data_IF_183912449924
#
_entry.id   IF_183912449924
#
_cell.length_a   1.000
_cell.length_b   1.000
_cell.length_c   1.000
_cell.angle_alpha   90.00
_cell.angle_beta   90.00
_cell.angle_gamma   90.00
#
_symmetry.space_group_name_H-M   'P 1'
#
loop_
_entity.id
_entity.type
_entity.pdbx_description
1 polymer ?
#
# COMPACT_ATOMS: atom_id res chain seq x y z
N UNK A 1 -2.43 21.21 23.09
CA UNK A 1 -1.14 21.68 22.11
C UNK A 1 -1.31 20.53 20.88
N UNK A 2 -1.83 21.36 19.63
CA UNK A 2 -1.37 20.35 18.53
C UNK A 2 0.00 20.47 18.29
N UNK A 3 0.88 19.68 17.86
CA UNK A 3 2.39 20.46 17.93
C UNK A 3 2.48 21.57 16.85
N UNK A 4 3.23 22.40 16.71
CA UNK A 4 3.79 23.33 15.50
C UNK A 4 3.90 22.64 14.26
N UNK A 5 3.00 22.76 12.97
CA UNK A 5 3.81 22.20 12.05
C UNK A 5 4.83 22.19 11.73
N UNK A 6 5.91 20.71 11.34
CA UNK A 6 6.84 21.01 11.50
C UNK A 6 7.23 21.11 9.71
N UNK A 7 7.32 22.27 9.04
CA UNK A 7 7.74 22.35 7.80
C UNK A 7 9.15 21.41 7.53
N UNK A 8 8.95 20.21 6.58
CA UNK A 8 9.75 19.92 5.71
C UNK A 8 10.59 20.41 4.83
N UNK A 9 11.43 20.61 4.96
CA UNK A 9 12.25 20.86 2.92
C UNK A 9 12.37 19.57 2.06
N UNK A 10 12.07 19.61 1.38
CA UNK A 10 12.48 18.56 0.43
C UNK A 10 12.95 18.66 -0.27
N UNK A 11 14.15 20.33 -0.18
CA UNK A 11 14.98 20.64 -0.62
C UNK A 11 16.64 19.70 -0.78
N UNK A 12 17.06 19.32 -1.54
CA UNK A 12 18.39 18.32 -1.06
C UNK A 12 18.22 17.14 -0.84
N UNK A 13 17.06 16.48 -0.92
CA UNK A 13 16.86 15.11 -0.71
C UNK A 13 17.10 14.54 -1.98
N UNK A 14 17.77 13.25 -2.17
CA UNK A 14 17.73 12.13 -3.23
C UNK A 14 16.94 11.13 -3.06
N UNK A 15 16.06 11.07 -1.88
CA UNK A 15 15.01 9.67 -1.72
C UNK A 15 13.98 10.27 -0.64
N UNK A 16 13.08 9.32 -0.98
CA UNK A 16 12.23 8.83 0.40
C UNK A 16 11.86 7.83 0.45
N UNK A 17 11.22 7.40 1.23
CA UNK A 17 10.89 5.70 1.58
C UNK A 17 9.49 5.41 1.87
N UNK A 18 9.13 4.34 0.82
CA UNK A 18 8.15 3.67 1.11
C UNK A 18 7.94 2.48 2.11
N UNK A 19 6.86 2.26 2.51
CA UNK A 19 6.51 1.46 3.60
C UNK A 19 5.38 1.04 3.43
N UNK A 20 5.72 -0.62 3.40
CA UNK A 20 3.99 -1.14 3.67
C UNK A 20 4.08 -2.16 4.54
N UNK A 21 3.36 -2.97 5.28
CA UNK A 21 3.05 -3.80 5.76
C UNK A 21 2.84 -5.19 5.11
N UNK A 22 3.75 -5.84 5.28
CA UNK A 22 3.70 -7.20 4.58
C UNK A 22 3.97 -8.16 5.67
N UNK A 23 3.80 -9.80 4.60
CA UNK A 23 3.63 -11.26 5.57
C UNK A 23 4.54 -11.83 5.43
N UNK A 24 5.78 -12.10 6.20
CA UNK A 24 6.46 -13.29 6.00
C UNK A 24 6.20 -14.57 6.24
N UNK A 25 5.29 -15.74 4.98
CA UNK A 25 5.01 -16.49 5.18
C UNK A 25 5.56 -17.86 5.78
N UNK A 26 6.82 -17.47 6.22
CA UNK A 26 8.09 -18.35 6.71
C UNK A 26 7.79 -18.48 8.28
N UNK A 27 7.98 -17.19 8.60
CA UNK A 27 8.00 -16.89 9.98
C UNK A 27 6.92 -16.52 10.63
N UNK A 28 5.28 -16.83 9.65
CA UNK A 28 4.05 -16.09 10.34
C UNK A 28 3.75 -14.81 11.24
N UNK A 29 4.69 -13.82 10.53
CA UNK A 29 4.93 -12.60 11.47
C UNK A 29 4.30 -11.70 10.30
N UNK A 30 4.26 -10.09 10.83
CA UNK A 30 3.77 -9.17 10.05
C UNK A 30 5.21 -8.26 10.28
N UNK A 31 5.42 -8.19 9.17
CA UNK A 31 6.83 -7.31 9.25
C UNK A 31 6.32 -5.92 8.28
N UNK A 32 7.22 -4.98 8.55
CA UNK A 32 7.41 -3.48 7.89
C UNK A 32 8.06 -3.69 6.53
N UNK A 33 7.84 -3.96 5.13
CA UNK A 33 8.80 -3.64 3.92
C UNK A 33 9.04 -2.28 4.08
N UNK A 34 9.88 -1.62 3.84
CA UNK A 34 10.94 -0.64 3.53
C UNK A 34 11.73 -0.69 2.18
N UNK A 35 11.21 0.06 1.45
CA UNK A 35 11.64 0.78 0.37
C UNK A 35 12.48 1.79 -0.35
N UNK A 36 13.42 2.34 -0.36
CA UNK A 36 14.08 3.20 -0.39
C UNK A 36 13.77 3.92 -2.23
N UNK A 37 13.21 5.08 -2.35
CA UNK A 37 12.91 5.40 -3.67
C UNK A 37 13.69 6.63 -4.10
N UNK A 38 14.35 6.66 -5.13
CA UNK A 38 14.97 7.73 -5.70
C UNK A 38 13.82 8.80 -6.17
N UNK A 39 14.33 10.27 -5.44
CA UNK A 39 13.64 11.36 -6.36
C UNK A 39 14.11 11.90 -7.45
N UNK A 40 13.03 12.11 -8.06
CA UNK A 40 13.56 12.24 -10.29
C UNK A 40 13.00 13.48 -10.81
N UNK A 41 12.01 14.21 -9.73
CA UNK A 41 11.66 15.93 -9.59
C UNK A 41 11.14 16.24 -8.94
N UNK A 42 11.41 17.92 -8.68
CA UNK A 42 10.47 18.01 -7.74
C UNK A 42 9.43 19.21 -9.06
N UNK A 43 8.19 19.44 -9.00
CA UNK A 43 7.07 20.70 -9.30
C UNK A 43 6.86 20.95 -8.37
N UNK A 44 5.69 21.99 -8.39
CA UNK A 44 5.12 22.87 -7.55
C UNK A 44 4.38 22.35 -6.81
N UNK A 45 3.60 21.32 -7.15
CA UNK A 45 2.47 20.52 -6.19
C UNK A 45 2.58 18.88 -6.17
N UNK A 46 4.04 18.44 -7.47
CA UNK A 46 4.03 17.22 -7.16
C UNK A 46 5.65 16.86 -7.06
N UNK A 47 5.92 15.50 -6.12
CA UNK A 47 7.91 15.11 -6.01
C UNK A 47 7.26 13.69 -6.93
N UNK A 48 7.73 13.57 -8.00
CA UNK A 48 8.01 12.67 -8.53
C UNK A 48 9.00 11.52 -7.93
N UNK A 49 8.69 10.45 -7.81
CA UNK A 49 9.89 9.27 -7.40
C UNK A 49 9.47 8.28 -8.33
N UNK A 50 10.84 7.65 -8.38
CA UNK A 50 11.02 5.91 -9.24
C UNK A 50 10.00 5.17 -8.09
N UNK A 51 9.55 4.30 -9.48
CA UNK A 51 8.31 3.25 -8.74
C UNK A 51 9.06 2.07 -7.94
N UNK A 52 10.66 1.90 -8.51
CA UNK A 52 11.58 0.80 -8.38
C UNK A 52 12.04 1.60 -7.01
N UNK A 53 12.23 0.16 -6.35
CA UNK A 53 13.38 0.33 -4.55
C UNK A 53 14.56 0.84 -5.58
N UNK A 54 15.57 1.74 -4.99
CA UNK A 54 16.50 1.62 -5.38
C UNK A 54 17.32 0.85 -4.73
N UNK A 55 18.46 0.17 -5.62
CA UNK A 55 19.60 -0.86 -5.30
C UNK A 55 20.64 -0.52 -6.21
N UNK A 56 21.57 -0.12 -5.30
CA UNK A 56 23.05 0.41 -5.53
C UNK A 56 24.13 -0.75 -6.55
N UNK A 57 23.61 -1.73 -6.29
CA UNK A 57 24.60 -2.61 -6.85
C UNK A 57 23.91 -2.97 -8.35
N UNK A 58 22.54 -2.98 -8.30
CA UNK A 58 21.85 -3.68 -9.38
C UNK A 58 21.53 -2.67 -10.60
N UNK A 59 22.01 -1.54 -10.89
CA UNK A 59 22.04 -0.45 -11.81
C UNK A 59 20.98 -0.12 -12.63
N UNK A 60 20.06 0.30 -11.70
CA UNK A 60 18.58 0.82 -12.69
C UNK A 60 17.64 0.11 -13.52
N UNK A 61 17.52 -1.32 -13.06
CA UNK A 61 17.25 -2.48 -14.02
C UNK A 61 16.36 -2.00 -14.80
N UNK A 62 16.23 -2.20 -16.11
CA UNK A 62 15.61 -2.23 -16.86
C UNK A 62 14.10 -2.22 -16.63
N UNK A 63 13.69 -3.68 -15.76
CA UNK A 63 12.80 -4.01 -15.08
C UNK A 63 11.82 -2.53 -14.41
N UNK A 64 12.22 -1.72 -14.47
CA UNK A 64 11.70 -0.51 -13.60
C UNK A 64 11.51 0.38 -14.67
N UNK A 65 11.59 0.35 -15.83
CA UNK A 65 11.48 1.38 -17.10
C UNK A 65 10.48 0.90 -18.08
N UNK A 66 10.34 2.00 -18.57
CA UNK A 66 8.93 1.84 -20.00
C UNK A 66 9.73 1.56 -20.91
N UNK A 67 9.40 1.44 -21.99
CA UNK A 67 9.71 0.86 -23.43
C UNK A 67 11.11 1.82 -23.80
N UNK A 68 10.40 3.15 -23.42
CA UNK A 68 12.02 4.14 -23.90
C UNK A 68 12.88 3.92 -22.46
N UNK A 69 13.57 3.16 -21.46
CA UNK A 69 14.24 2.91 -20.68
C UNK A 69 14.23 4.02 -19.43
N UNK A 70 12.78 4.86 -19.42
CA UNK A 70 12.57 6.01 -18.54
C UNK A 70 11.86 4.85 -17.40
N UNK A 71 12.24 5.30 -16.43
CA UNK A 71 11.88 4.76 -14.92
C UNK A 71 10.85 4.83 -15.10
N UNK A 72 9.64 4.17 -14.68
CA UNK A 72 7.88 4.67 -13.88
C UNK A 72 8.01 5.25 -12.99
N UNK A 73 7.03 5.92 -12.80
CA UNK A 73 7.18 7.21 -11.52
C UNK A 73 5.72 7.23 -10.75
N UNK A 74 5.91 7.56 -9.78
CA UNK A 74 4.86 8.12 -8.51
C UNK A 74 4.86 9.10 -8.39
N UNK A 75 3.66 9.85 -8.18
CA UNK A 75 3.89 11.23 -8.10
C UNK A 75 3.17 11.56 -6.89
N UNK A 76 3.79 12.14 -6.09
CA UNK A 76 2.83 12.09 -4.26
C UNK A 76 2.90 13.85 -4.14
N UNK A 77 1.67 13.96 -3.56
CA UNK A 77 1.38 15.33 -3.23
C UNK A 77 2.72 16.22 -2.37
N UNK A 78 3.29 17.15 -3.02
CA UNK A 78 4.26 17.65 -2.12
C UNK A 78 4.47 18.40 -0.97
N UNK A 79 2.89 19.15 -1.23
CA UNK A 79 2.55 19.65 0.21
C UNK A 79 2.14 19.32 1.34
N UNK A 80 1.74 18.20 1.45
CA UNK A 80 1.17 17.24 2.02
C UNK A 80 2.28 16.49 2.90
N UNK A 81 3.33 16.43 2.00
CA UNK A 81 4.78 15.56 2.56
C UNK A 81 5.10 16.70 3.40
N UNK A 82 5.38 17.87 2.34
CA UNK A 82 6.18 19.35 2.81
C UNK A 82 5.27 19.43 4.99
N UNK A 83 4.17 19.16 4.98
CA UNK A 83 3.89 19.41 6.15
C UNK A 83 3.49 18.65 6.86
N UNK A 84 3.17 16.96 6.63
CA UNK A 84 3.15 15.98 7.38
C UNK A 84 4.29 14.83 7.79
N UNK A 85 5.42 14.80 6.80
CA UNK A 85 6.54 14.20 6.92
C UNK A 85 5.87 13.23 6.23
N UNK A 86 4.65 12.69 5.64
CA UNK A 86 4.87 11.49 5.18
C UNK A 86 3.06 11.44 4.68
N UNK A 87 2.95 10.71 3.63
CA UNK A 87 1.77 11.21 2.58
C UNK A 87 1.25 8.88 2.51
N UNK A 88 -0.13 8.81 1.99
CA UNK A 88 -0.60 7.45 1.85
C UNK A 88 -0.55 7.44 0.50
N UNK A 89 0.26 6.32 -0.06
CA UNK A 89 -0.15 6.58 -1.58
C UNK A 89 -1.21 5.46 -2.03
N UNK A 90 -2.04 6.15 -2.90
CA UNK A 90 -3.06 5.27 -2.76
C UNK A 90 -2.83 4.40 -4.42
N UNK A 91 -2.17 4.47 -4.83
CA UNK A 91 -1.70 3.84 -5.96
C UNK A 91 -1.29 1.95 -5.35
N UNK A 92 -1.06 1.93 -4.17
CA UNK A 92 -0.44 0.86 -3.88
C UNK A 92 -1.14 0.36 -2.23
N UNK A 93 -1.27 -0.65 -1.69
CA UNK A 93 -1.94 -1.24 -0.69
C UNK A 93 -1.30 -0.48 1.03
N UNK A 94 -1.52 -0.28 1.24
CA UNK A 94 -1.30 0.09 2.74
C UNK A 94 0.43 1.03 2.49
N UNK A 95 0.97 1.58 1.55
CA UNK A 95 2.12 1.96 0.99
C UNK A 95 1.96 3.72 1.86
N UNK A 96 2.49 3.69 3.03
CA UNK A 96 2.57 5.42 3.09
C UNK A 96 4.47 5.60 2.45
N UNK A 97 4.37 7.23 2.04
CA UNK A 97 5.56 7.15 2.11
C UNK A 97 6.23 8.35 3.07
N UNK A 98 7.88 8.03 3.55
CA UNK A 98 7.94 9.29 4.52
C UNK A 98 9.36 9.47 4.13
N UNK A 99 9.75 10.83 4.38
CA UNK A 99 10.52 12.08 3.81
C UNK A 99 11.99 11.35 4.98
N UNK A 100 11.77 11.07 5.72
CA UNK A 100 13.25 10.61 6.84
C UNK A 100 12.96 9.37 7.46
N UNK A 101 14.45 8.25 6.99
CA UNK A 101 14.16 7.31 7.32
C UNK A 101 14.08 7.09 9.13
N UNK A 102 13.14 5.89 9.19
CA UNK A 102 13.21 5.70 10.42
C UNK A 102 11.86 6.11 11.12
N UNK A 103 11.12 7.20 10.27
CA UNK A 103 10.35 8.10 10.80
C UNK A 103 8.80 7.08 11.06
N UNK A 104 8.62 6.43 10.31
CA UNK A 104 7.56 5.29 10.73
C UNK A 104 7.40 4.18 11.99
N UNK A 105 5.95 4.09 12.29
CA UNK A 105 5.83 3.38 12.94
C UNK A 105 4.87 2.31 12.85
N UNK A 106 4.79 1.14 13.60
CA UNK A 106 4.15 0.10 13.09
C UNK A 106 2.55 0.00 13.36
N UNK A 107 2.07 1.03 13.81
CA UNK A 107 0.96 1.45 14.30
C UNK A 107 0.65 2.30 12.99
N UNK A 108 1.11 2.91 12.15
CA UNK A 108 0.78 3.58 11.41
C UNK A 108 0.29 2.82 10.10
N UNK A 109 0.04 1.42 10.55
CA UNK A 109 -0.16 0.64 8.88
C UNK A 109 -0.74 -0.15 9.43
N UNK A 110 -1.57 -0.14 10.57
CA UNK A 110 -2.86 -0.92 11.56
C UNK A 110 -4.39 -0.19 11.03
N UNK A 111 -3.89 0.87 10.18
CA UNK A 111 -5.02 1.41 10.32
C UNK A 111 -5.85 1.33 8.66
N UNK A 112 -7.21 0.78 8.71
CA UNK A 112 -7.57 -0.05 7.20
C UNK A 112 -7.61 1.19 6.26
N UNK A 113 -7.19 0.82 4.98
CA UNK A 113 -6.96 1.79 3.98
C UNK A 113 -8.53 2.44 3.32
N UNK A 114 -8.78 3.43 3.33
CA UNK A 114 -10.32 3.75 2.77
C UNK A 114 -10.90 3.11 1.87
N UNK A 115 -10.01 2.86 1.17
CA UNK A 115 -10.68 2.11 -0.67
C UNK A 115 -11.25 0.35 -0.47
N UNK A 116 -10.36 -0.10 0.69
CA UNK A 116 -10.37 -1.25 0.68
C UNK A 116 -11.50 -1.43 1.80
N UNK A 117 -12.00 -0.97 2.58
CA UNK A 117 -13.11 -1.29 3.90
C UNK A 117 -14.40 -1.42 2.96
N UNK A 118 -15.17 -1.27 2.24
CA UNK A 118 -16.03 -1.89 1.58
C UNK A 118 -15.94 -3.25 1.10
N UNK A 119 -15.21 -3.83 0.75
CA UNK A 119 -14.39 -5.53 0.47
C UNK A 119 -14.13 -6.20 1.68
N UNK A 120 -13.55 -5.23 2.64
CA UNK A 120 -13.48 -6.06 3.89
C UNK A 120 -14.64 -6.19 4.61
N UNK A 121 -15.48 -5.27 4.37
CA UNK A 121 -16.78 -5.32 5.32
C UNK A 121 -17.35 -6.35 4.87
N UNK A 122 -17.60 -6.60 3.48
CA UNK A 122 -18.08 -7.51 2.62
C UNK A 122 -17.69 -9.09 3.45
N UNK A 123 -16.82 -9.56 3.45
CA UNK A 123 -16.12 -10.52 3.84
C UNK A 123 -15.92 -10.85 5.91
N UNK A 124 -16.32 -9.85 5.94
CA UNK A 124 -16.23 -9.78 7.40
C UNK A 124 -14.84 -9.95 7.86
N UNK A 125 -13.59 -8.88 7.38
CA UNK A 125 -12.35 -9.19 7.18
C UNK A 125 -11.81 -7.86 7.91
N UNK A 126 -10.70 -7.99 9.31
CA UNK A 126 -9.85 -7.11 9.13
C UNK A 126 -8.64 -6.87 9.08
N UNK A 127 -8.32 -5.31 8.82
CA UNK A 127 -6.85 -4.98 8.49
C UNK A 127 -5.90 -4.95 9.52
N UNK A 128 -4.81 -5.20 9.85
CA UNK A 128 -4.28 -6.18 8.46
C UNK A 128 -4.36 -7.67 8.17
N UNK A 129 -4.79 -8.15 7.64
CA UNK A 129 -4.46 -9.68 7.07
C UNK A 129 -3.86 -10.11 5.84
N UNK A 130 -4.07 -11.69 6.36
CA UNK A 130 -2.49 -12.51 5.44
C UNK A 130 -3.62 -13.40 4.14
N UNK A 131 -3.02 -13.67 3.85
CA UNK A 131 -3.84 -14.69 1.96
C UNK A 131 -4.62 -15.62 3.60
N UNK A 132 -3.83 -16.45 3.70
CA UNK A 132 -4.80 -17.25 4.83
C UNK A 132 -6.08 -16.91 4.95
N UNK A 133 -5.86 -15.89 5.58
CA UNK A 133 -7.17 -15.22 6.23
C UNK A 133 -8.33 -14.93 5.27
N UNK A 134 -7.82 -14.27 4.25
CA UNK A 134 -8.44 -13.81 3.23
C UNK A 134 -9.19 -15.44 2.70
N UNK A 135 -8.49 -15.82 2.19
CA UNK A 135 -9.22 -17.27 1.90
C UNK A 135 -10.33 -17.90 2.75
N UNK A 136 -9.64 -17.82 4.19
CA UNK A 136 -10.73 -18.41 5.18
C UNK A 136 -11.73 -17.47 5.16
N UNK A 137 -11.99 -16.20 5.27
CA UNK A 137 -12.84 -15.51 5.34
C UNK A 137 -13.58 -15.81 3.95
N UNK A 138 -13.18 -15.92 2.83
CA UNK A 138 -13.89 -16.16 1.58
C UNK A 138 -14.75 -17.15 1.95
N UNK A 139 -14.14 -18.53 2.04
CA UNK A 139 -15.04 -19.85 2.30
C UNK A 139 -16.36 -19.93 3.32
N UNK A 140 -15.62 -19.01 4.85
CA UNK A 140 -16.80 -18.82 5.66
C UNK A 140 -18.24 -18.00 4.39
N UNK A 141 -17.92 -16.88 4.30
CA UNK A 141 -18.74 -16.28 3.72
C UNK A 141 -19.32 -16.41 2.49
N UNK A 142 -18.73 -17.23 1.55
CA UNK A 142 -19.00 -18.46 0.32
C UNK A 142 -20.33 -19.39 0.99
N UNK A 143 -20.08 -20.22 1.64
CA UNK A 143 -20.89 -20.76 2.07
C UNK A 143 -21.82 -20.64 2.74
N UNK A 144 -22.00 -19.40 3.71
CA UNK A 144 -22.96 -18.71 4.22
C UNK A 144 -24.50 -18.72 3.39
N UNK A 145 -23.59 -17.96 1.82
CA UNK A 145 -24.49 -17.36 1.05
C UNK A 145 -25.23 -17.95 -0.02
N UNK A 146 -24.13 -19.41 -0.26
CA UNK A 146 -24.25 -19.87 -1.62
C UNK A 146 -25.76 -20.34 -1.94
N UNK A 147 -26.15 -19.96 -3.12
CA UNK A 147 -27.42 -19.94 -3.61
C UNK A 147 -27.84 -21.97 -3.15
N UNK A 148 -27.26 -22.87 -3.75
CA UNK A 148 -27.72 -24.18 -3.93
C UNK A 148 -28.06 -24.85 -2.28
N UNK A 149 -27.33 -23.57 -0.92
CA UNK A 149 -27.92 -24.04 0.64
C UNK A 149 -28.68 -23.17 0.96
N UNK A 150 -29.66 -22.76 -0.03
CA UNK A 150 -30.84 -21.18 0.05
C UNK A 150 -30.47 -20.32 0.59
N UNK A 151 -29.12 -19.87 0.45
CA UNK A 151 -28.58 -18.56 0.54
C UNK A 151 -28.92 -17.42 -0.87
N UNK A 152 -28.46 -16.14 -0.53
CA UNK A 152 -28.68 -15.28 -1.08
C UNK A 152 -27.75 -15.21 -2.34
N UNK A 153 -28.31 -15.21 -3.90
CA UNK A 153 -27.27 -15.16 -5.00
C UNK A 153 -26.52 -13.74 -5.10
N UNK A 154 -27.20 -12.68 -4.29
CA UNK A 154 -26.76 -11.23 -4.64
C UNK A 154 -25.29 -10.96 -3.74
N UNK A 155 -25.79 -11.18 -2.61
CA UNK A 155 -24.85 -11.45 -1.69
C UNK A 155 -23.33 -12.44 -2.14
N UNK A 156 -23.96 -13.71 -2.81
CA UNK A 156 -22.58 -14.45 -2.96
C UNK A 156 -22.00 -14.29 -4.26
N UNK A 157 -22.31 -13.26 -5.17
CA UNK A 157 -21.62 -12.39 -6.00
C UNK A 157 -20.69 -11.21 -5.74
N UNK A 158 -21.38 -10.62 -4.74
CA UNK A 158 -20.69 -9.64 -4.13
C UNK A 158 -19.45 -10.03 -3.25
N UNK A 159 -19.05 -11.37 -2.49
CA UNK A 159 -18.51 -12.30 -1.84
C UNK A 159 -17.58 -12.40 -2.64
N UNK A 160 -17.85 -12.93 -3.41
CA UNK A 160 -16.58 -13.39 -4.54
C UNK A 160 -16.29 -11.74 -5.23
N UNK A 161 -16.47 -11.15 -5.60
CA UNK A 161 -15.46 -9.53 -5.83
C UNK A 161 -15.23 -9.45 -5.23
N UNK A 162 -15.73 -9.49 -4.27
CA UNK A 162 -14.33 -8.21 -2.63
C UNK A 162 -13.64 -9.22 -2.37
N UNK A 163 -13.37 -10.85 -3.09
CA UNK A 163 -12.47 -11.82 -2.79
C UNK A 163 -11.81 -11.77 -4.04
N UNK A 164 -11.77 -11.15 -5.03
CA UNK A 164 -11.55 -10.87 -6.17
C UNK A 164 -10.63 -10.13 -6.38
N UNK A 165 -11.41 -8.80 -6.04
CA UNK A 165 -10.55 -7.23 -5.79
C UNK A 165 -9.66 -7.16 -4.99
N UNK A 166 -9.72 -8.29 -3.89
CA UNK A 166 -8.72 -7.86 -2.62
C UNK A 166 -7.40 -8.78 -3.11
N UNK A 167 -7.19 -9.89 -3.64
CA UNK A 167 -6.62 -10.97 -4.37
C UNK A 167 -5.61 -10.36 -5.17
N UNK A 168 -6.48 -9.38 -6.19
CA UNK A 168 -5.75 -9.08 -7.37
C UNK A 168 -4.87 -7.28 -6.55
N UNK A 169 -5.36 -6.95 -6.15
CA UNK A 169 -4.78 -5.53 -5.69
C UNK A 169 -4.19 -5.54 -4.67
N UNK A 170 -4.10 -6.52 -3.59
CA UNK A 170 -3.05 -6.73 -2.70
C UNK A 170 -1.96 -7.57 -2.83
N UNK A 171 -1.27 -8.15 -4.05
CA UNK A 171 -0.21 -8.68 -4.45
C UNK A 171 0.31 -9.82 -2.60
N UNK A 172 -0.82 -10.02 -1.64
CA UNK A 172 -0.70 -10.79 -0.97
C UNK A 172 -0.14 -12.11 -0.91
#
# INVERSE_FOLDING_TARGET
MKPAPINYSLEGLAFIYGVSLGFDAYRHQRLLWVAKHRILGLDQTIIWVAEGEYRPNLGEARAFCDQWGRPFRIGLDRQTLEQQGSIDWEGGIGTRFYIKENSWKYEDFLVKPRRLLPYLDILCLNYPFTLAELKQAYRQQALVNHPDRGGNADKFRQVQAAYEYLLHNLKV
#
